data_IF_735038439173
#
_entry.id   IF_735038439173
#
_cell.length_a   1.000
_cell.length_b   1.000
_cell.length_c   1.000
_cell.angle_alpha   90.00
_cell.angle_beta   90.00
_cell.angle_gamma   90.00
#
_symmetry.space_group_name_H-M   'P 1'
#
loop_
_entity.id
_entity.type
_entity.pdbx_description
1 polymer ?
#
# COMPACT_ATOMS: atom_id res chain seq x y z
N UNK A 1 5.18 -11.15 20.03
CA UNK A 1 5.28 -11.18 18.36
C UNK A 1 6.82 -11.71 17.69
N UNK A 2 6.32 -12.78 17.06
CA UNK A 2 7.86 -13.12 16.35
C UNK A 2 7.46 -12.31 14.81
N UNK A 3 8.88 -11.58 14.49
CA UNK A 3 8.62 -11.14 13.15
C UNK A 3 9.38 -11.87 12.24
N UNK A 4 8.45 -12.15 11.08
CA UNK A 4 9.12 -13.14 9.80
C UNK A 4 9.77 -11.97 9.11
N UNK A 5 11.24 -12.73 8.37
CA UNK A 5 12.10 -12.07 7.52
C UNK A 5 11.35 -10.99 6.06
N UNK A 6 10.00 -12.06 5.79
CA UNK A 6 9.19 -11.27 5.22
C UNK A 6 8.11 -10.56 4.94
N UNK A 7 8.12 -10.02 6.53
CA UNK A 7 7.05 -9.03 6.78
C UNK A 7 7.37 -7.31 6.48
N UNK A 8 6.64 -7.04 6.03
CA UNK A 8 6.68 -5.36 5.26
C UNK A 8 5.93 -4.45 5.49
N UNK A 9 5.53 -4.60 6.44
CA UNK A 9 4.50 -4.16 7.47
C UNK A 9 4.62 -4.52 8.72
N UNK A 10 4.51 -4.07 10.00
CA UNK A 10 3.82 -4.52 11.18
C UNK A 10 3.02 -5.40 11.03
N UNK A 11 2.69 -6.83 11.83
CA UNK A 11 1.75 -7.74 11.89
C UNK A 11 0.16 -7.03 12.39
N UNK A 12 -1.17 -6.89 11.63
CA UNK A 12 -2.47 -6.62 12.75
C UNK A 12 -2.01 -6.93 14.10
N UNK A 13 -2.50 -5.74 14.53
CA UNK A 13 -3.20 -5.77 16.10
C UNK A 13 -4.40 -6.81 16.32
N UNK A 14 -4.05 -7.67 17.19
CA UNK A 14 -5.50 -9.35 17.45
C UNK A 14 -6.36 -8.42 18.00
N UNK A 15 -6.91 -7.01 17.86
CA UNK A 15 -7.98 -6.68 17.73
C UNK A 15 -8.58 -5.68 16.52
N UNK A 16 -7.99 -6.53 15.51
CA UNK A 16 -8.13 -5.19 14.02
C UNK A 16 -9.76 -6.32 13.55
N UNK A 17 -10.24 -7.33 13.81
CA UNK A 17 -11.67 -7.54 13.60
C UNK A 17 -12.10 -7.02 13.98
N UNK A 18 -12.35 -6.46 15.31
CA UNK A 18 -13.51 -5.70 16.18
C UNK A 18 -13.20 -4.12 15.54
N UNK A 19 -12.47 -3.76 15.14
CA UNK A 19 -12.13 -2.25 14.55
C UNK A 19 -12.79 -2.58 13.21
N UNK A 20 -12.91 -3.31 12.47
CA UNK A 20 -13.50 -3.64 10.80
C UNK A 20 -15.06 -3.83 11.29
N UNK A 21 -15.25 -4.16 12.31
CA UNK A 21 -17.24 -4.88 12.55
C UNK A 21 -17.43 -3.06 13.13
N UNK A 22 -16.66 -2.28 13.82
CA UNK A 22 -17.09 -1.39 14.36
C UNK A 22 -16.86 -0.28 12.81
N UNK A 23 -16.17 -0.71 12.10
CA UNK A 23 -16.16 0.56 10.93
C UNK A 23 -17.42 0.32 10.08
N UNK A 24 -17.77 -0.91 10.11
CA UNK A 24 -19.02 -1.55 9.49
C UNK A 24 -20.14 -1.38 10.42
N UNK A 25 -20.55 -0.92 11.34
CA UNK A 25 -21.61 -0.68 11.93
C UNK A 25 -21.88 0.87 11.98
N UNK A 26 -20.71 1.65 11.88
CA UNK A 26 -20.98 2.99 11.76
C UNK A 26 -20.99 3.58 10.53
N UNK A 27 -20.90 2.38 9.53
CA UNK A 27 -20.99 3.41 7.73
C UNK A 27 -22.67 3.79 7.95
N UNK A 28 -22.69 4.89 6.81
CA UNK A 28 -23.73 5.38 6.55
C UNK A 28 -24.15 4.59 5.80
N UNK A 29 -25.85 4.35 5.93
CA UNK A 29 -26.82 3.36 4.76
C UNK A 29 -26.50 4.06 3.22
N UNK A 30 -26.24 3.24 2.40
CA UNK A 30 -26.21 3.22 1.11
C UNK A 30 -24.40 3.11 0.81
N UNK A 31 -24.20 2.86 -0.51
CA UNK A 31 -22.81 2.43 -0.63
C UNK A 31 -22.71 0.89 -0.40
N UNK A 32 -21.44 0.51 -0.89
CA UNK A 32 -20.74 -0.89 -0.65
C UNK A 32 -19.59 -0.77 -0.23
N UNK A 33 -19.20 -1.79 0.43
CA UNK A 33 -17.14 -1.91 0.77
C UNK A 33 -17.03 -2.59 -0.36
N UNK A 34 -15.28 -2.66 -0.30
CA UNK A 34 -15.06 -3.60 -1.33
C UNK A 34 -13.54 -3.70 -0.47
N UNK A 35 -12.66 -4.72 -0.81
CA UNK A 35 -11.41 -4.79 -0.34
C UNK A 35 -10.25 -4.64 -1.57
N UNK A 36 -9.58 -4.03 -1.64
CA UNK A 36 -8.32 -3.95 -2.97
C UNK A 36 -7.13 -4.26 -2.04
N UNK A 37 -6.52 -5.72 -2.75
CA UNK A 37 -5.87 -6.39 -2.88
C UNK A 37 -4.75 -6.32 -3.53
N UNK A 38 -3.35 -6.11 -3.00
CA UNK A 38 -2.28 -6.18 -4.07
C UNK A 38 -1.38 -7.54 -3.80
N UNK A 39 -2.19 -8.60 -5.21
CA UNK A 39 -1.81 -9.78 -5.49
C UNK A 39 -0.57 -10.28 -5.49
N UNK A 40 0.54 -9.07 -5.98
CA UNK A 40 1.65 -8.97 -5.91
C UNK A 40 2.46 -9.51 -5.00
N UNK A 41 2.09 -9.60 -3.50
CA UNK A 41 2.32 -10.00 -2.63
C UNK A 41 1.91 -11.50 -1.87
N UNK A 42 0.69 -11.72 -2.91
CA UNK A 42 -0.05 -12.77 -2.17
C UNK A 42 -0.45 -13.67 -3.86
N UNK A 43 0.16 -14.01 -4.59
CA UNK A 43 -0.64 -14.26 -5.79
C UNK A 43 -1.59 -15.46 -5.92
N UNK A 44 -1.72 -16.32 -5.03
CA UNK A 44 -2.79 -17.36 -4.85
C UNK A 44 -4.19 -17.09 -3.80
N UNK A 45 -3.95 -15.66 -3.24
CA UNK A 45 -4.71 -15.43 -2.17
C UNK A 45 -6.65 -15.49 -2.42
N UNK A 46 -6.77 -15.19 -3.97
CA UNK A 46 -7.90 -14.91 -5.11
C UNK A 46 -8.32 -16.33 -4.66
N UNK A 47 -7.95 -17.87 -4.81
CA UNK A 47 -8.74 -19.10 -5.16
C UNK A 47 -8.75 -19.11 -3.50
N UNK A 48 -8.21 -19.16 -2.86
CA UNK A 48 -8.50 -18.83 -1.55
C UNK A 48 -9.45 -18.39 -0.98
N UNK A 49 -9.95 -17.36 -1.47
CA UNK A 49 -11.27 -16.18 -0.60
C UNK A 49 -12.65 -17.00 -0.99
N UNK A 50 -13.56 -16.62 -0.17
CA UNK A 50 -14.92 -17.12 -0.28
C UNK A 50 -15.50 -16.66 -1.46
N UNK A 51 -16.27 -17.41 -1.87
CA UNK A 51 -17.29 -17.28 -3.12
C UNK A 51 -18.04 -16.38 -2.85
N UNK A 52 -18.12 -15.18 -3.41
CA UNK A 52 -18.84 -14.17 -3.45
C UNK A 52 -20.50 -14.35 -4.54
N UNK A 53 -21.47 -13.83 -4.61
CA UNK A 53 -22.19 -14.24 -5.22
C UNK A 53 -21.72 -13.99 -6.70
N UNK A 54 -22.99 -14.92 -7.46
CA UNK A 54 -22.22 -14.81 -9.13
C UNK A 54 -22.48 -13.38 -9.44
N UNK A 55 -23.25 -12.30 -9.35
CA UNK A 55 -23.35 -11.43 -10.12
C UNK A 55 -21.96 -10.33 -9.04
N UNK A 56 -21.57 -10.33 -8.52
CA UNK A 56 -20.87 -9.11 -8.01
C UNK A 56 -19.12 -10.34 -7.47
N UNK A 57 -18.08 -10.54 -9.10
CA UNK A 57 -17.21 -11.19 -9.02
C UNK A 57 -15.83 -10.38 -8.84
N UNK A 58 -14.80 -11.23 -8.39
CA UNK A 58 -13.81 -10.48 -7.91
C UNK A 58 -13.03 -9.88 -8.88
N UNK A 59 -12.92 -8.89 -9.45
CA UNK A 59 -12.22 -8.48 -10.74
C UNK A 59 -10.73 -7.83 -10.83
N UNK A 60 -9.73 -8.23 -11.39
CA UNK A 60 -8.82 -8.54 -11.75
C UNK A 60 -8.55 -7.29 -12.11
N UNK A 61 -7.77 -6.11 -11.44
CA UNK A 61 -7.33 -4.61 -12.68
C UNK A 61 -6.69 -4.45 -14.08
N UNK A 62 -5.47 -5.81 -13.63
CA UNK A 62 -4.73 -5.63 -15.16
C UNK A 62 -5.50 -6.58 -16.70
N UNK A 63 -6.81 -7.49 -16.28
CA UNK A 63 -7.16 -8.16 -16.99
C UNK A 63 -8.04 -7.41 -18.18
N UNK A 64 -7.43 -7.27 -19.11
CA UNK A 64 -8.13 -6.44 -20.77
C UNK A 64 -7.21 -5.06 -20.67
N UNK A 65 -6.41 -4.48 -20.39
CA UNK A 65 -5.51 -3.33 -20.00
C UNK A 65 -4.05 -3.67 -20.16
N UNK A 66 -3.79 -4.49 -19.63
CA UNK A 66 -2.24 -5.30 -19.83
C UNK A 66 -2.10 -6.55 -20.55
N UNK A 67 -1.17 -6.98 -21.08
CA UNK A 67 -0.90 -7.92 -21.82
C UNK A 67 0.88 -8.91 -21.63
N UNK A 68 0.30 -9.71 -20.74
CA UNK A 68 2.16 -10.46 -19.84
C UNK A 68 1.32 -12.00 -19.52
N UNK A 69 1.90 -13.03 -20.06
CA UNK A 69 2.52 -14.11 -18.97
C UNK A 69 2.05 -14.01 -17.29
N UNK A 70 0.83 -14.85 -16.52
CA UNK A 70 1.26 -14.59 -15.15
C UNK A 70 0.55 -13.38 -15.05
N UNK A 71 0.34 -12.01 -15.29
CA UNK A 71 -0.02 -11.02 -14.99
C UNK A 71 -1.06 -11.08 -14.17
N UNK A 72 -2.27 -11.66 -14.48
CA UNK A 72 -3.44 -11.74 -13.59
C UNK A 72 -3.01 -12.61 -12.33
N UNK A 73 -2.48 -13.60 -12.15
CA UNK A 73 -1.79 -13.66 -10.63
C UNK A 73 -0.83 -12.69 -10.09
N UNK A 74 -0.60 -11.67 -10.30
CA UNK A 74 0.38 -10.11 -9.64
C UNK A 74 -0.75 -9.36 -9.72
N UNK A 75 -1.43 -8.97 -10.58
CA UNK A 75 -2.55 -7.71 -10.55
C UNK A 75 -3.52 -7.76 -9.30
N UNK A 76 -3.67 -6.37 -9.15
CA UNK A 76 -4.00 -5.67 -7.40
C UNK A 76 -5.72 -6.41 -8.16
N UNK A 77 -6.34 -6.73 -7.17
CA UNK A 77 -7.74 -7.00 -7.46
C UNK A 77 -8.79 -6.78 -6.02
N UNK A 78 -9.52 -6.16 -7.02
CA UNK A 78 -10.77 -5.51 -6.42
C UNK A 78 -11.93 -6.76 -6.39
N UNK A 79 -12.28 -7.16 -5.07
CA UNK A 79 -13.77 -7.97 -4.22
C UNK A 79 -14.64 -6.99 -3.66
N UNK A 80 -15.97 -6.95 -4.02
CA UNK A 80 -17.07 -6.58 -3.30
C UNK A 80 -17.02 -7.58 -1.55
N UNK A 81 -17.21 -7.30 -0.94
CA UNK A 81 -17.65 -7.64 0.60
C UNK A 81 -18.83 -7.74 0.36
N UNK A 82 -18.92 -9.29 1.32
CA UNK A 82 -20.54 -9.68 1.58
C UNK A 82 -21.60 -8.94 2.03
N UNK A 83 -22.52 -8.69 1.84
CA UNK A 83 -23.78 -7.67 2.71
C UNK A 83 -23.83 -8.30 4.38
N UNK A 84 -24.02 -9.98 3.97
CA UNK A 84 -23.98 -10.83 5.19
C UNK A 84 -23.06 -10.46 6.10
N UNK A 85 -23.05 -10.46 7.21
CA UNK A 85 -22.46 -10.10 8.45
C UNK A 85 -21.88 -10.92 8.48
N UNK A 86 -21.95 -12.58 8.34
CA UNK A 86 -21.15 -13.88 8.92
C UNK A 86 -20.43 -14.17 7.68
N UNK A 87 -20.65 -14.00 6.84
CA UNK A 87 -20.19 -14.57 5.49
C UNK A 87 -18.52 -13.27 5.14
N UNK A 88 -19.26 -12.40 5.38
CA UNK A 88 -18.23 -10.61 5.46
C UNK A 88 -17.02 -11.40 6.27
N UNK A 89 -17.16 -11.90 7.45
CA UNK A 89 -16.47 -11.68 8.77
C UNK A 89 -16.04 -13.01 8.45
N UNK A 90 -16.26 -14.21 7.90
CA UNK A 90 -14.94 -15.65 7.35
C UNK A 90 -14.33 -14.91 6.07
N UNK A 91 -14.91 -14.03 4.89
CA UNK A 91 -13.79 -13.42 4.21
C UNK A 91 -13.03 -12.98 4.65
N UNK A 92 -12.98 -11.62 5.87
CA UNK A 92 -12.14 -10.83 6.53
C UNK A 92 -10.90 -11.54 7.29
N UNK A 93 -11.18 -12.82 7.82
CA UNK A 93 -10.76 -13.39 9.44
C UNK A 93 -9.95 -14.31 7.83
N UNK A 94 -9.91 -15.04 7.02
CA UNK A 94 -9.27 -15.73 5.95
C UNK A 94 -7.95 -14.61 4.90
N UNK A 95 -8.51 -13.18 4.89
CA UNK A 95 -7.98 -12.16 4.59
C UNK A 95 -6.69 -11.77 5.40
N UNK A 96 -7.06 -11.24 6.51
CA UNK A 96 -6.55 -11.00 7.59
C UNK A 96 -5.17 -12.24 8.22
N UNK A 97 -5.94 -13.33 8.17
CA UNK A 97 -4.75 -14.47 8.23
C UNK A 97 -3.33 -14.64 7.31
N UNK A 98 -3.89 -14.62 6.20
CA UNK A 98 -2.86 -14.51 4.96
C UNK A 98 -2.26 -13.46 5.08
N UNK A 99 -2.28 -12.16 5.13
CA UNK A 99 -1.82 -11.20 4.42
C UNK A 99 -1.36 -10.37 5.48
N UNK A 100 -1.37 -10.88 6.75
CA UNK A 100 -0.71 -10.10 7.99
C UNK A 100 0.71 -9.89 7.67
N UNK A 101 1.45 -8.69 7.73
CA UNK A 101 2.42 -8.31 8.07
C UNK A 101 2.76 -7.49 6.55
N UNK A 102 1.92 -7.95 5.16
CA UNK A 102 1.87 -7.39 3.71
C UNK A 102 0.99 -6.19 4.08
N UNK A 103 1.46 -5.24 3.00
CA UNK A 103 1.08 -3.84 2.78
C UNK A 103 -0.09 -4.29 1.78
N UNK A 104 -1.16 -4.69 2.07
CA UNK A 104 -1.70 -5.63 0.29
C UNK A 104 -3.18 -5.01 0.77
N UNK A 105 -3.60 -4.80 1.77
CA UNK A 105 -5.39 -4.76 2.19
C UNK A 105 -5.27 -3.07 1.87
N UNK A 106 -6.76 -2.55 1.26
CA UNK A 106 -6.75 -1.65 1.38
C UNK A 106 -8.49 -2.09 1.44
N UNK A 107 -9.48 -1.34 2.44
CA UNK A 107 -10.84 -1.16 2.07
C UNK A 107 -11.75 0.44 1.83
N UNK A 108 -12.27 0.02 0.50
CA UNK A 108 -12.76 1.09 -0.04
C UNK A 108 -14.28 1.30 -0.39
N UNK A 109 -14.77 1.92 0.48
CA UNK A 109 -16.13 2.06 0.27
C UNK A 109 -17.03 3.35 -0.94
N UNK A 110 -18.04 3.18 -1.92
CA UNK A 110 -18.37 3.90 -2.69
C UNK A 110 -19.71 3.82 -2.87
N UNK A 111 -20.46 5.02 -3.80
CA UNK A 111 -21.58 5.01 -4.44
C UNK A 111 -21.64 3.60 -6.10
N UNK A 112 -20.42 4.17 -6.38
CA UNK A 112 -20.00 2.83 -7.63
C UNK A 112 -20.60 1.37 -7.22
N UNK A 113 -20.92 0.54 -8.69
CA UNK A 113 -20.87 -0.52 -8.59
C UNK A 113 -19.47 -1.15 -8.26
N UNK A 114 -19.45 -2.94 -8.53
CA UNK A 114 -17.77 -2.87 -8.41
C UNK A 114 -17.12 -2.86 -9.60
N UNK A 115 -18.26 -3.02 -10.68
CA UNK A 115 -17.44 -2.74 -12.03
C UNK A 115 -17.08 -1.00 -12.34
N UNK A 116 -17.63 -0.53 -12.10
CA UNK A 116 -17.74 0.96 -12.18
C UNK A 116 -16.62 1.45 -11.35
N UNK A 117 -16.49 0.98 -10.02
CA UNK A 117 -15.21 1.10 -9.30
C UNK A 117 -13.84 0.59 -9.63
N UNK A 118 -14.10 -0.39 -10.07
CA UNK A 118 -12.80 -0.97 -11.17
C UNK A 118 -12.33 -0.43 -12.14
N UNK A 119 -13.32 -0.15 -13.43
CA UNK A 119 -13.05 0.78 -14.27
C UNK A 119 -11.93 1.95 -13.63
N UNK A 120 -12.73 2.15 -12.60
CA UNK A 120 -12.14 4.37 -12.31
C UNK A 120 -10.59 3.47 -11.85
N UNK A 121 -10.62 3.05 -10.89
CA UNK A 121 -9.27 2.54 -10.23
C UNK A 121 -8.12 2.28 -11.63
N UNK A 122 -8.71 1.56 -12.64
CA UNK A 122 -7.62 0.99 -13.86
C UNK A 122 -7.30 2.13 -14.25
N UNK A 123 -8.49 2.96 -14.49
CA UNK A 123 -7.99 4.79 -15.37
C UNK A 123 -6.79 5.66 -14.05
N UNK A 124 -6.87 4.93 -13.06
CA UNK A 124 -5.51 5.58 -12.21
C UNK A 124 -4.31 4.97 -11.61
N UNK A 125 -3.53 4.16 -12.75
CA UNK A 125 -2.87 3.14 -12.72
C UNK A 125 -1.52 3.28 -13.87
N UNK A 126 -1.73 4.54 -14.26
CA UNK A 126 -0.60 5.18 -14.99
C UNK A 126 0.00 6.69 -14.63
N UNK A 127 1.00 7.09 -14.72
CA UNK A 127 1.69 8.19 -14.96
C UNK A 127 2.74 8.17 -15.48
N UNK A 128 3.45 9.65 -15.93
CA UNK A 128 4.74 9.48 -16.75
C UNK A 128 5.62 10.90 -15.90
N UNK A 129 6.52 11.17 -15.76
CA UNK A 129 7.27 12.46 -15.79
C UNK A 129 7.25 13.22 -16.85
N UNK A 130 6.81 14.61 -16.38
CA UNK A 130 6.48 15.82 -17.91
C UNK A 130 8.21 16.05 -18.51
N UNK A 131 9.04 15.65 -17.48
CA UNK A 131 10.23 16.04 -18.03
C UNK A 131 11.18 15.15 -19.11
N UNK A 132 10.93 13.91 -18.95
CA UNK A 132 11.23 13.08 -19.89
C UNK A 132 9.95 12.23 -20.63
N UNK A 133 9.10 12.06 -20.09
CA UNK A 133 7.75 11.66 -20.35
C UNK A 133 8.29 9.93 -19.86
N UNK A 134 9.06 9.37 -18.77
CA UNK A 134 9.20 8.44 -18.15
C UNK A 134 7.99 7.74 -18.09
N UNK A 135 7.46 6.23 -18.32
CA UNK A 135 5.94 6.33 -17.81
C UNK A 135 6.13 4.82 -17.16
N UNK A 136 5.21 4.78 -15.78
CA UNK A 136 5.23 3.93 -14.82
C UNK A 136 3.53 3.70 -14.04
N UNK A 137 4.13 2.59 -13.49
CA UNK A 137 2.49 2.12 -12.86
C UNK A 137 2.41 2.60 -11.16
N UNK A 138 1.61 3.53 -11.25
CA UNK A 138 0.93 3.42 -9.94
C UNK A 138 0.69 2.23 -9.30
N UNK A 139 1.50 2.24 -7.86
CA UNK A 139 1.43 1.22 -6.87
C UNK A 139 0.45 1.17 -5.83
N UNK A 140 -0.88 1.89 -6.02
CA UNK A 140 -1.70 2.40 -5.18
C UNK A 140 -2.17 0.87 -4.62
N UNK A 141 -2.43 0.20 -4.55
CA UNK A 141 -2.83 -1.05 -3.92
C UNK A 141 -1.82 -1.60 -2.42
N UNK A 142 -0.59 -1.07 -2.87
CA UNK A 142 0.92 -1.06 -1.83
C UNK A 142 0.26 -0.28 -0.81
N UNK A 143 -0.09 -0.05 0.15
CA UNK A 143 -0.75 0.59 1.57
C UNK A 143 0.67 1.07 1.87
N UNK A 144 1.97 0.91 1.47
CA UNK A 144 3.28 1.92 1.93
C UNK A 144 3.14 2.90 0.48
N UNK A 145 3.08 2.60 -0.17
CA UNK A 145 3.12 3.62 -1.10
C UNK A 145 1.53 4.45 -1.63
N UNK A 146 0.43 4.07 -1.22
CA UNK A 146 -0.53 5.08 -1.41
C UNK A 146 -0.36 6.45 -0.35
N UNK A 147 -0.04 6.38 0.86
CA UNK A 147 -0.01 8.09 1.35
C UNK A 147 1.27 8.40 0.50
N UNK A 148 1.89 8.61 -0.03
CA UNK A 148 3.18 8.79 -0.86
C UNK A 148 2.65 9.74 -1.58
N UNK A 149 1.93 8.62 -2.79
CA UNK A 149 0.96 8.72 -3.85
C UNK A 149 0.21 10.14 -4.20
N UNK A 150 -0.83 9.91 -2.58
CA UNK A 150 -1.77 11.05 -2.40
C UNK A 150 -1.31 12.01 -1.67
N UNK A 151 -0.14 12.48 -1.57
CA UNK A 151 0.51 13.50 -0.86
C UNK A 151 1.16 13.93 -1.96
N UNK A 152 1.90 13.26 -3.24
CA UNK A 152 2.55 13.54 -4.20
C UNK A 152 1.52 14.22 -5.25
N UNK A 153 0.30 14.20 -5.05
CA UNK A 153 -0.66 14.76 -5.98
C UNK A 153 -1.24 16.41 -6.15
N UNK A 154 -1.52 16.77 -6.85
CA UNK A 154 -2.10 18.18 -6.54
C UNK A 154 -3.26 18.35 -6.19
N UNK A 155 -4.10 19.06 -5.41
CA UNK A 155 -5.63 19.20 -5.21
C UNK A 155 -6.49 18.40 -6.17
N UNK A 156 -6.66 18.93 -7.53
CA UNK A 156 -6.97 18.67 -8.89
C UNK A 156 -6.84 16.85 -9.05
N UNK A 157 -5.79 16.66 -9.00
CA UNK A 157 -5.28 15.19 -9.61
C UNK A 157 -5.53 14.26 -8.13
N UNK A 158 -6.25 14.30 -7.30
CA UNK A 158 -6.43 13.81 -5.64
C UNK A 158 -7.56 14.04 -5.92
N UNK A 159 -8.41 14.81 -6.16
CA UNK A 159 -10.04 14.28 -5.76
C UNK A 159 -10.57 13.58 -7.26
N UNK A 160 -9.45 13.83 -8.59
CA UNK A 160 -9.95 13.00 -9.86
C UNK A 160 -9.43 11.46 -9.35
N UNK A 161 -8.42 11.07 -8.40
CA UNK A 161 -7.93 9.81 -7.77
C UNK A 161 -9.02 9.38 -6.79
N UNK A 162 -9.80 9.95 -6.32
CA UNK A 162 -10.55 9.70 -5.36
C UNK A 162 -12.09 9.53 -5.64
N UNK A 163 -12.56 10.10 -6.83
CA UNK A 163 -13.99 10.72 -7.47
C UNK A 163 -14.64 9.23 -6.91
N UNK A 164 -15.61 9.54 -6.35
CA UNK A 164 -16.84 8.39 -5.94
C UNK A 164 -16.57 7.41 -5.43
N UNK A 165 -15.28 7.22 -4.57
CA UNK A 165 -15.17 6.96 -3.33
C UNK A 165 -14.97 7.49 -1.83
N UNK A 166 -16.25 7.02 -1.42
CA UNK A 166 -16.80 8.06 0.32
C UNK A 166 -15.67 7.84 1.68
N UNK A 167 -14.90 6.65 1.35
CA UNK A 167 -13.94 6.48 2.48
C UNK A 167 -13.15 5.12 1.90
N UNK A 168 -11.70 5.40 2.17
CA UNK A 168 -11.08 4.78 2.09
C UNK A 168 -9.46 4.07 3.37
N UNK A 169 -9.93 2.91 3.43
CA UNK A 169 -9.45 2.75 4.62
C UNK A 169 -7.89 1.86 4.19
N UNK A 170 -6.72 2.02 5.45
CA UNK A 170 -5.94 0.86 4.87
C UNK A 170 -5.12 0.76 5.66
N UNK A 171 -4.21 -0.80 5.74
CA UNK A 171 -3.20 -0.99 7.30
C UNK A 171 -1.96 0.01 6.61
N UNK A 172 -1.87 0.90 7.74
CA UNK A 172 -0.72 1.70 8.12
C UNK A 172 0.93 0.56 8.05
N UNK A 173 1.81 1.35 8.15
CA UNK A 173 3.43 0.56 8.54
C UNK A 173 3.54 -0.09 9.89
N UNK A 174 2.59 0.49 10.44
CA UNK A 174 2.19 -0.16 11.86
C UNK A 174 1.08 -1.32 12.13
N UNK A 175 0.79 -1.53 10.85
CA UNK A 175 -0.60 -2.79 11.13
C UNK A 175 -1.89 -2.20 11.14
N UNK A 176 -1.84 -0.48 11.25
CA UNK A 176 -3.03 -0.13 12.37
C UNK A 176 -3.95 0.36 11.24
N UNK A 177 -5.05 -0.09 11.03
CA UNK A 177 -6.50 0.60 10.10
C UNK A 177 -6.46 1.65 10.40
N UNK A 178 -5.99 2.61 9.63
CA UNK A 178 -6.02 4.14 9.06
C UNK A 178 -7.13 4.30 8.08
N UNK A 179 -8.34 5.57 8.39
CA UNK A 179 -8.69 6.27 7.17
C UNK A 179 -7.90 6.86 6.80
N UNK A 180 -7.78 7.04 5.28
CA UNK A 180 -7.16 8.04 4.32
C UNK A 180 -8.24 8.99 4.32
N UNK A 181 -7.41 10.45 4.02
CA UNK A 181 -8.24 11.55 3.70
C UNK A 181 -8.69 11.49 1.94
N UNK A 182 -9.93 10.96 1.67
CA UNK A 182 -10.35 10.96 0.75
C UNK A 182 -11.60 12.90 0.75
N UNK A 183 -11.15 13.45 -0.41
CA UNK A 183 -11.90 14.30 -0.99
C UNK A 183 -13.35 14.44 -1.04
N UNK A 184 -13.78 14.13 0.15
CA UNK A 184 -15.45 14.16 -0.09
C UNK A 184 -16.33 15.55 -0.76
N UNK A 185 -15.64 16.55 -0.40
CA UNK A 185 -16.28 17.81 -0.72
C UNK A 185 -16.46 18.03 -2.18
N UNK A 186 -18.00 17.77 -2.44
CA UNK A 186 -18.49 18.19 -3.88
C UNK A 186 -18.15 19.76 -4.18
N UNK A 187 -17.16 20.47 -3.69
CA UNK A 187 -17.37 21.83 -4.22
C UNK A 187 -16.72 21.70 -5.53
N UNK A 188 -17.19 21.47 -6.65
CA UNK A 188 -16.35 22.30 -8.04
C UNK A 188 -16.13 23.50 -7.80
N UNK A 189 -14.22 23.39 -7.62
CA UNK A 189 -13.51 24.87 -8.09
C UNK A 189 -13.58 24.94 -9.91
N UNK A 190 -14.41 26.02 -10.12
CA UNK A 190 -14.20 26.07 -11.70
C UNK A 190 -12.97 26.68 -11.99
N UNK A 191 -11.88 25.79 -12.63
CA UNK A 191 -11.12 26.72 -12.73
C UNK A 191 -9.43 25.70 -12.60
N UNK A 192 -9.55 24.74 -12.11
CA UNK A 192 -7.95 23.57 -11.74
C UNK A 192 -7.44 23.36 -13.30
N UNK A 193 -7.05 24.16 -14.37
CA UNK A 193 -7.38 23.14 -15.24
C UNK A 193 -5.51 22.29 -14.88
N UNK A 194 -5.46 21.39 -15.12
CA UNK A 194 -3.90 20.84 -14.86
C UNK A 194 -4.29 18.66 -14.75
N UNK A 195 -5.74 18.29 -13.74
CA UNK A 195 -5.55 17.28 -13.54
C UNK A 195 -5.53 16.16 -14.90
N UNK A 196 -5.88 16.52 -15.78
CA UNK A 196 -6.11 15.83 -17.06
C UNK A 196 -7.72 14.79 -16.79
N UNK A 197 -7.96 14.17 -17.45
CA UNK A 197 -9.38 13.61 -17.75
C UNK A 197 -9.04 11.87 -17.05
N UNK A 198 -10.24 11.29 -16.38
CA UNK A 198 -10.23 9.99 -16.03
C UNK A 198 -9.80 9.28 -17.04
N UNK A 199 -9.11 8.34 -17.06
CA UNK A 199 -8.70 7.18 -18.02
C UNK A 199 -7.10 7.62 -18.76
N UNK A 200 -6.89 9.20 -18.55
CA UNK A 200 -5.52 9.33 -18.71
C UNK A 200 -4.58 9.26 -17.85
N UNK A 201 -3.19 9.10 -18.16
CA UNK A 201 -1.99 8.89 -17.78
C UNK A 201 -1.78 10.13 -16.96
N UNK A 202 -1.07 9.79 -15.55
CA UNK A 202 -0.99 11.15 -14.42
C UNK A 202 0.29 11.72 -15.22
N UNK A 203 0.53 13.18 -15.47
CA UNK A 203 1.15 13.52 -16.16
C UNK A 203 1.91 14.23 -14.93
N UNK A 204 3.26 13.48 -14.28
CA UNK A 204 3.81 14.74 -13.20
C UNK A 204 5.08 15.59 -13.48
N UNK A 205 4.76 16.68 -12.80
CA UNK A 205 6.08 17.72 -12.44
C UNK A 205 7.35 17.17 -11.45
N UNK A 206 8.45 17.90 -11.64
CA UNK A 206 9.25 18.07 -10.98
C UNK A 206 9.29 17.20 -9.50
N UNK A 207 8.52 18.26 -8.58
CA UNK A 207 8.32 18.22 -7.22
C UNK A 207 7.71 17.07 -7.46
N UNK A 208 6.77 16.53 -7.90
CA UNK A 208 5.79 15.12 -7.69
C UNK A 208 6.92 14.24 -7.95
N UNK A 209 7.25 14.05 -9.00
CA UNK A 209 8.32 12.99 -8.89
C UNK A 209 9.74 12.71 -7.94
N UNK A 210 10.15 14.03 -7.77
CA UNK A 210 11.23 13.80 -6.72
C UNK A 210 10.44 13.59 -5.39
N UNK A 211 9.15 14.26 -4.70
CA UNK A 211 8.62 13.59 -3.52
C UNK A 211 8.65 11.97 -3.63
N UNK A 212 7.93 11.39 -4.60
CA UNK A 212 7.77 9.72 -4.94
C UNK A 212 9.37 8.81 -5.00
N UNK A 213 10.17 9.54 -5.64
CA UNK A 213 11.62 9.16 -5.37
C UNK A 213 11.84 8.92 -3.84
N UNK A 214 11.83 10.08 -3.23
CA UNK A 214 12.34 10.31 -2.00
C UNK A 214 11.60 9.52 -1.17
N UNK A 215 10.31 9.05 -1.09
CA UNK A 215 9.63 8.26 -0.44
C UNK A 215 9.71 6.80 -0.68
N UNK A 216 10.66 6.26 -2.01
CA UNK A 216 10.68 5.25 -2.02
C UNK A 216 12.21 4.52 -1.48
N UNK A 217 13.17 5.56 -1.66
CA UNK A 217 14.44 5.62 -0.76
C UNK A 217 14.75 4.34 0.10
N UNK A 218 13.41 4.59 1.42
CA UNK A 218 13.96 4.09 2.99
C UNK A 218 13.38 2.76 2.63
N UNK A 219 12.20 2.51 2.13
CA UNK A 219 11.72 1.11 2.18
C UNK A 219 13.16 0.35 0.24
N UNK A 220 13.47 1.17 -0.14
CA UNK A 220 14.72 0.67 -1.11
C UNK A 220 15.93 0.07 -0.19
N UNK A 221 15.80 0.88 0.71
CA UNK A 221 17.48 0.71 1.70
C UNK A 221 17.11 -0.58 2.37
N UNK A 222 16.02 -0.24 3.38
CA UNK A 222 15.51 -1.58 3.91
C UNK A 222 15.06 -2.69 3.18
N UNK A 223 14.69 -3.22 2.20
CA UNK A 223 14.86 -3.76 1.47
C UNK A 223 16.27 -5.08 1.28
N UNK A 224 17.62 -3.64 0.69
CA UNK A 224 18.28 -4.53 0.42
C UNK A 224 19.34 -5.42 1.49
N UNK A 225 18.93 -4.41 3.46
CA UNK A 225 19.15 -4.55 4.10
C UNK A 225 18.92 -5.62 4.66
N UNK A 226 17.91 -6.04 4.51
CA UNK A 226 17.08 -7.87 4.97
C UNK A 226 17.03 -8.52 3.76
N UNK A 227 17.84 -8.36 2.24
CA UNK A 227 17.83 -9.00 1.53
C UNK A 227 19.71 -9.86 1.59
N UNK A 228 20.20 -8.88 2.57
CA UNK A 228 21.68 -9.32 2.54
C UNK A 228 21.88 -8.96 4.01
N UNK A 229 21.89 -9.96 4.86
CA UNK A 229 22.22 -9.89 6.39
C UNK A 229 23.37 -10.62 6.22
N UNK A 230 24.24 -11.19 5.46
CA UNK A 230 25.71 -11.06 5.79
C UNK A 230 27.00 -10.41 5.02
N UNK A 231 25.88 -8.84 4.22
CA UNK A 231 26.54 -7.76 4.11
C UNK A 231 26.15 -6.64 4.89
N UNK A 232 25.15 -6.56 6.06
CA UNK A 232 24.35 -5.62 6.96
C UNK A 232 24.80 -5.95 8.42
N UNK A 233 23.81 -7.04 8.42
CA UNK A 233 24.04 -7.49 9.08
C UNK A 233 21.95 -8.39 9.31
N UNK A 234 21.91 -8.87 10.70
CA UNK A 234 20.33 -9.00 10.84
C UNK A 234 19.65 -7.36 11.36
N UNK A 235 18.43 -7.37 10.36
CA UNK A 235 17.52 -6.22 11.45
C UNK A 235 16.46 -7.20 12.07
N UNK A 236 16.46 -6.60 13.36
CA UNK A 236 15.81 -7.09 14.48
C UNK A 236 14.24 -6.37 15.03
N UNK A 237 14.37 -4.91 14.45
CA UNK A 237 13.20 -4.34 14.36
C UNK A 237 11.87 -4.67 13.54
N UNK A 238 10.98 -4.06 14.41
CA UNK A 238 9.85 -4.55 13.20
C UNK A 238 9.79 -3.39 12.14
N UNK A 239 9.24 -3.64 10.65
CA UNK A 239 9.35 -2.90 9.89
C UNK A 239 8.97 -1.35 9.91
N UNK A 240 7.61 -1.20 10.65
CA UNK A 240 7.65 0.22 11.19
C UNK A 240 8.63 1.25 11.99
N UNK A 241 9.23 0.08 13.02
CA UNK A 241 10.28 0.77 13.48
C UNK A 241 11.55 1.66 12.83
N UNK A 242 11.87 -0.01 11.85
CA UNK A 242 13.19 0.13 11.11
C UNK A 242 12.85 1.50 10.54
N UNK A 243 11.87 1.79 9.59
CA UNK A 243 11.27 2.64 8.70
C UNK A 243 11.22 3.99 9.60
N UNK A 244 10.60 4.13 10.73
CA UNK A 244 10.43 5.41 11.42
C UNK A 244 12.09 5.67 11.71
N UNK A 245 13.02 5.19 12.30
CA UNK A 245 14.39 5.03 12.40
C UNK A 245 15.17 5.87 11.18
N UNK A 246 15.00 5.72 10.63
CA UNK A 246 15.34 5.67 9.10
C UNK A 246 15.56 7.06 8.93
N UNK A 247 13.94 7.13 8.51
CA UNK A 247 13.33 8.37 8.41
C UNK A 247 13.14 9.67 9.43
N UNK A 248 14.19 9.39 10.75
CA UNK A 248 13.99 10.38 11.64
C UNK A 248 15.97 10.63 11.30
N UNK A 249 16.27 9.95 10.86
CA UNK A 249 17.60 9.67 10.80
C UNK A 249 18.13 10.93 9.34
N UNK A 250 17.42 10.24 8.80
CA UNK A 250 17.63 10.87 7.21
C UNK A 250 16.73 13.06 7.34
N UNK A 251 15.78 12.87 8.02
CA UNK A 251 15.58 13.89 8.32
C UNK A 251 16.27 14.95 8.96
N UNK A 252 17.57 14.41 10.16
CA UNK A 252 18.32 15.44 10.41
C UNK A 252 19.33 15.30 10.03
N UNK A 253 19.81 14.31 8.75
CA UNK A 253 21.28 14.62 7.97
C UNK A 253 21.40 15.68 7.01
N UNK A 254 22.40 16.38 7.57
CA UNK A 254 22.72 17.53 6.50
C UNK A 254 24.06 17.55 5.47
N UNK A 255 24.48 16.34 5.59
CA UNK A 255 25.53 16.22 4.89
C UNK A 255 25.38 15.07 3.45
N UNK A 256 26.39 15.43 2.74
CA UNK A 256 26.15 15.05 1.23
C UNK A 256 25.62 13.66 1.40
N UNK A 257 24.28 13.58 0.49
CA UNK A 257 23.90 12.84 -0.31
C UNK A 257 23.96 11.07 -0.24
N UNK A 258 25.55 10.77 -0.51
CA UNK A 258 26.67 9.78 -0.84
C UNK A 258 26.71 9.25 1.09
N UNK A 259 26.02 9.56 2.15
CA UNK A 259 27.09 9.48 3.52
C UNK A 259 25.10 9.03 4.05
N UNK A 260 24.07 9.15 3.30
CA UNK A 260 22.67 9.45 4.10
C UNK A 260 22.72 7.46 4.27
N UNK A 261 22.76 6.67 3.28
CA UNK A 261 22.66 5.40 3.75
C UNK A 261 23.81 4.25 4.84
N UNK A 262 24.62 5.33 5.04
CA UNK A 262 25.40 5.10 6.21
C UNK A 262 25.08 5.62 7.36
N UNK A 263 24.49 7.04 7.37
CA UNK A 263 23.87 7.84 8.28
C UNK A 263 22.56 6.77 9.04
N UNK A 264 21.97 5.64 7.96
CA UNK A 264 20.87 4.98 8.34
C UNK A 264 21.29 3.75 8.93
N UNK A 265 22.25 2.73 8.49
CA UNK A 265 22.67 1.97 9.03
C UNK A 265 23.01 2.36 10.63
N UNK A 266 24.09 2.75 10.46
CA UNK A 266 24.54 3.92 11.95
C UNK A 266 23.33 4.08 13.14
N UNK A 267 22.66 4.38 12.74
CA UNK A 267 21.47 4.86 13.87
C UNK A 267 20.18 3.96 13.94
N UNK A 268 20.22 2.50 12.27
CA UNK A 268 19.72 1.50 13.49
C UNK A 268 20.56 0.77 14.57
N UNK A 269 21.89 0.49 14.15
CA UNK A 269 22.83 -0.14 15.04
C UNK A 269 23.01 0.10 16.52
N UNK A 270 22.58 2.30 16.65
CA UNK A 270 22.58 2.57 17.73
C UNK A 270 21.38 2.43 18.67
N UNK A 271 20.11 2.15 17.62
CA UNK A 271 18.74 2.12 18.35
C UNK A 271 18.68 0.29 18.44
N UNK A 272 19.59 -0.88 18.48
CA UNK A 272 19.58 -1.79 18.55
C UNK A 272 18.82 -2.44 17.42
N UNK A 273 18.52 -1.66 16.75
CA UNK A 273 17.87 -2.54 15.62
C UNK A 273 17.97 -3.15 14.20
N UNK A 274 19.43 -3.32 14.48
CA UNK A 274 21.05 -3.71 13.65
C UNK A 274 21.79 -4.39 14.35
N UNK A 275 21.96 -6.08 14.10
CA UNK A 275 23.28 -6.96 14.84
C UNK A 275 23.79 -7.06 13.68
N UNK A 276 25.03 -6.64 13.72
CA UNK A 276 26.25 -6.49 12.77
C UNK A 276 27.31 -7.92 12.98
N UNK A 277 27.42 -8.49 14.41
CA UNK A 277 28.00 -9.63 14.35
C UNK A 277 27.35 -10.86 14.27
N UNK A 278 28.72 -11.75 13.10
CA UNK A 278 28.59 -12.88 13.51
C UNK A 278 28.02 -13.75 14.25
N UNK A 279 27.34 -14.63 14.59
CA UNK A 279 26.61 -15.53 15.93
C UNK A 279 28.43 -16.30 15.84
N UNK A 280 28.66 -16.72 16.75
CA UNK A 280 30.23 -17.43 17.01
C UNK A 280 29.57 -18.88 16.28
N UNK A 281 30.68 -19.25 15.82
CA UNK A 281 30.39 -20.46 15.29
C UNK A 281 30.21 -21.63 16.20
N UNK A 282 28.85 -22.53 16.00
CA UNK A 282 28.66 -23.14 17.46
C UNK A 282 30.14 -24.02 17.06
N UNK A 283 30.62 -24.01 18.52
CA UNK A 283 31.55 -24.76 18.67
C UNK A 283 31.38 -26.40 18.72
N UNK A 284 31.31 -27.28 17.97
CA UNK A 284 31.25 -28.65 18.29
C UNK A 284 32.05 -29.13 18.89
N UNK A 285 31.73 -29.34 20.22
CA UNK A 285 32.18 -30.75 21.35
C UNK A 285 31.19 -31.66 21.40
#
# INVERSE_FOLDING_TARGET
MKIEPSDWIDRYPDDTPDRLNALFEHAPAGGRWHLLLDMGFAPGLRDRMPAVDRNDAVVVLYEGVYDGDDLAAISPCLAPLPVDAAARAAMLETVLRETSGRPMVSLLRGARDTGALAAHLRGQMEASAAADGEAFLVRFADTRCLPAWLEALTPAQRRRFTDGIDAWHVFDRTGALVALDVDTAREAVAGEAGAGRSGEPYVLDGDQVERLRQAAKIDTLLFYVRQRPESFGRLLATPSQAHACVSAAWARHDGPPAAASRVALDALVAAGYLATERAPAASSA
#
